data_IF_916741812474
#
_entry.id   IF_916741812474
#
_cell.length_a   1.000
_cell.length_b   1.000
_cell.length_c   1.000
_cell.angle_alpha   90.00
_cell.angle_beta   90.00
_cell.angle_gamma   90.00
#
_symmetry.space_group_name_H-M   'P 1'
#
loop_
_entity.id
_entity.type
_entity.pdbx_description
1 polymer ?
#
# COMPACT_ATOMS: atom_id res chain seq x y z
N UNK A 1 -13.78 25.89 22.48
CA UNK A 1 -12.95 25.25 21.67
C UNK A 1 -11.87 25.18 22.00
N UNK A 2 -11.43 24.03 22.69
CA UNK A 2 -10.07 23.88 23.35
C UNK A 2 -9.73 22.32 23.37
N UNK A 3 -9.53 21.60 22.10
CA UNK A 3 -9.19 20.15 21.81
C UNK A 3 -8.33 20.29 20.45
N UNK A 4 -7.62 21.41 20.22
CA UNK A 4 -6.67 20.92 18.97
C UNK A 4 -5.08 20.91 19.35
N UNK A 5 -4.62 21.58 20.78
CA UNK A 5 -3.03 21.48 20.94
C UNK A 5 -2.43 20.76 21.73
N UNK A 6 -3.40 19.71 22.55
CA UNK A 6 -3.15 18.27 23.29
C UNK A 6 -2.46 17.36 22.12
N UNK A 7 -2.93 17.42 20.80
CA UNK A 7 -2.39 16.30 20.29
C UNK A 7 -1.07 16.36 19.23
N UNK A 8 -0.45 17.79 18.96
CA UNK A 8 0.71 17.96 18.67
C UNK A 8 2.02 18.23 19.58
N UNK A 9 1.29 17.83 20.90
CA UNK A 9 2.81 17.88 21.68
C UNK A 9 3.12 16.37 22.05
N UNK A 10 2.36 15.46 21.52
CA UNK A 10 2.29 13.57 22.01
C UNK A 10 3.43 13.37 20.47
N UNK A 11 3.82 14.88 19.51
CA UNK A 11 5.01 14.06 18.36
C UNK A 11 6.23 14.54 19.26
N UNK A 12 5.92 16.00 19.61
CA UNK A 12 7.60 15.49 20.34
C UNK A 12 8.50 14.91 20.89
N UNK A 13 8.05 13.19 21.16
CA UNK A 13 8.79 12.54 21.88
C UNK A 13 10.15 12.50 20.82
N UNK A 14 10.39 12.58 19.87
CA UNK A 14 11.17 12.59 18.84
C UNK A 14 12.53 13.05 19.05
N UNK A 15 12.45 13.68 20.09
CA UNK A 15 14.22 15.05 20.52
C UNK A 15 14.79 14.06 21.88
N UNK A 16 15.68 12.99 21.70
CA UNK A 16 16.02 12.32 22.42
C UNK A 16 16.57 13.36 23.90
N UNK A 17 16.39 13.39 25.23
CA UNK A 17 16.58 13.58 26.60
C UNK A 17 18.29 14.14 26.18
N UNK A 18 18.67 15.42 25.98
CA UNK A 18 20.38 15.85 25.90
C UNK A 18 20.94 15.30 27.01
N UNK A 19 20.63 14.97 28.51
CA UNK A 19 21.64 14.47 29.08
C UNK A 19 21.91 13.00 29.19
N UNK A 20 23.13 12.65 28.35
CA UNK A 20 23.94 11.47 28.77
C UNK A 20 25.09 11.67 28.76
N UNK A 21 25.63 10.57 29.93
CA UNK A 21 26.88 10.22 30.32
C UNK A 21 27.65 9.76 29.23
N UNK A 22 28.98 9.29 29.12
CA UNK A 22 29.94 8.29 28.07
C UNK A 22 29.19 7.32 27.52
N UNK A 23 28.40 6.48 28.21
CA UNK A 23 27.85 5.36 28.33
C UNK A 23 26.49 4.94 27.25
N UNK A 24 25.61 6.55 26.76
CA UNK A 24 24.70 6.21 26.48
C UNK A 24 24.68 6.31 24.97
N UNK A 25 26.18 6.83 24.42
CA UNK A 25 26.05 7.50 23.16
C UNK A 25 26.22 6.58 22.15
N UNK A 26 26.53 4.84 22.27
CA UNK A 26 26.19 4.39 21.40
C UNK A 26 24.87 4.05 21.25
N UNK A 27 24.05 4.17 22.49
CA UNK A 27 22.59 3.62 22.50
C UNK A 27 21.85 4.57 21.63
N UNK A 28 22.07 6.07 21.88
CA UNK A 28 21.66 7.03 21.01
C UNK A 28 21.69 6.89 19.35
N UNK A 29 23.57 6.47 19.45
CA UNK A 29 23.60 6.60 17.90
C UNK A 29 22.79 4.86 16.97
N UNK A 30 22.45 3.89 17.81
CA UNK A 30 21.63 2.96 17.52
C UNK A 30 20.01 3.13 17.24
N UNK A 31 19.54 4.58 17.87
CA UNK A 31 18.13 4.68 18.13
C UNK A 31 17.97 5.71 16.65
N UNK A 32 19.16 7.13 16.84
CA UNK A 32 19.40 7.45 15.08
C UNK A 32 19.28 6.42 13.91
N UNK A 33 19.79 5.46 13.76
CA UNK A 33 19.67 4.44 13.04
C UNK A 33 18.61 4.05 12.64
N UNK A 34 17.56 3.63 14.15
CA UNK A 34 16.42 2.36 13.83
C UNK A 34 15.16 4.21 13.32
N UNK A 35 15.43 5.45 13.63
CA UNK A 35 14.47 6.09 13.31
C UNK A 35 14.81 6.16 11.57
N UNK A 36 16.13 6.74 11.47
CA UNK A 36 16.37 6.95 9.87
C UNK A 36 15.76 5.84 8.89
N UNK A 37 15.97 4.00 9.55
CA UNK A 37 15.42 2.99 8.81
C UNK A 37 14.24 3.50 8.83
N UNK A 38 13.09 3.65 9.57
CA UNK A 38 11.56 3.94 9.84
C UNK A 38 11.45 5.10 9.15
N UNK A 39 12.03 6.00 8.88
CA UNK A 39 11.95 7.31 8.02
C UNK A 39 11.58 7.25 6.46
N UNK A 40 13.24 5.80 6.46
CA UNK A 40 12.97 5.50 4.76
C UNK A 40 11.94 4.82 4.34
N UNK A 41 11.26 3.64 4.89
CA UNK A 41 10.26 3.23 5.02
C UNK A 41 8.94 3.28 4.91
N UNK A 42 8.70 4.58 5.60
CA UNK A 42 7.85 5.33 5.68
C UNK A 42 7.99 6.53 4.34
N UNK A 43 8.82 7.11 3.61
CA UNK A 43 8.75 7.40 2.13
C UNK A 43 8.92 6.52 1.65
N UNK A 44 9.32 5.89 1.30
CA UNK A 44 8.84 4.29 0.44
C UNK A 44 7.61 4.19 -0.01
N UNK A 45 7.02 4.04 1.24
CA UNK A 45 5.34 3.75 1.41
C UNK A 45 4.40 5.14 0.84
N UNK A 46 4.77 6.29 1.49
CA UNK A 46 4.22 7.28 0.51
C UNK A 46 4.32 7.36 -0.67
N UNK A 47 5.17 7.56 -1.27
CA UNK A 47 5.94 7.46 -2.70
C UNK A 47 5.24 5.91 -3.56
N UNK A 48 5.03 4.75 -2.84
CA UNK A 48 4.13 3.63 -3.63
C UNK A 48 2.92 4.39 -3.70
N UNK A 49 2.11 5.03 -2.66
CA UNK A 49 0.80 5.22 -2.40
C UNK A 49 0.53 6.81 -3.34
N UNK A 50 1.08 7.41 -3.15
CA UNK A 50 1.28 8.85 -4.18
C UNK A 50 0.59 8.33 -5.96
N UNK A 51 1.41 7.17 -6.14
CA UNK A 51 1.87 7.03 -7.49
C UNK A 51 -0.02 6.02 -7.71
N UNK A 52 -0.19 5.06 -6.82
CA UNK A 52 -1.52 4.31 -6.83
C UNK A 52 -2.78 5.16 -6.65
N UNK A 53 -2.79 6.35 -6.15
CA UNK A 53 -3.93 6.74 -5.50
C UNK A 53 -4.88 7.35 -6.72
N UNK A 54 -3.78 7.91 -7.75
CA UNK A 54 -4.27 7.94 -8.94
C UNK A 54 -4.83 7.24 -9.71
N UNK A 55 -4.34 5.95 -9.94
CA UNK A 55 -4.98 4.63 -10.54
C UNK A 55 -5.86 4.47 -10.34
N UNK A 56 -6.14 4.47 -9.12
CA UNK A 56 -7.07 3.46 -7.83
C UNK A 56 -8.62 4.76 -8.43
N UNK A 57 -8.50 6.11 -8.29
CA UNK A 57 -9.63 7.30 -8.75
C UNK A 57 -9.86 7.10 -10.12
N UNK A 58 -9.23 6.92 -11.16
CA UNK A 58 -9.24 6.62 -12.35
C UNK A 58 -10.09 5.30 -12.85
N UNK A 59 -9.54 4.48 -12.10
CA UNK A 59 -10.07 3.10 -12.17
C UNK A 59 -11.56 2.53 -11.65
N UNK A 60 -11.83 3.30 -10.54
CA UNK A 60 -13.16 3.80 -9.82
C UNK A 60 -14.35 4.33 -10.56
N UNK A 61 -13.51 5.34 -11.31
CA UNK A 61 -14.96 6.12 -12.08
C UNK A 61 -15.16 5.65 -13.65
N UNK A 62 -14.02 5.29 -13.73
CA UNK A 62 -14.25 4.49 -15.18
C UNK A 62 -15.44 3.68 -15.45
N UNK A 63 -15.49 3.67 -16.75
CA UNK A 63 -16.88 2.29 -16.97
C UNK A 63 -16.11 1.12 -16.65
N UNK A 64 -17.42 0.11 -16.51
CA UNK A 64 -17.01 -1.25 -16.57
C UNK A 64 -16.15 -1.95 -17.62
N UNK A 65 -16.47 -1.88 -18.58
CA UNK A 65 -15.70 -2.13 -20.02
C UNK A 65 -14.64 -0.68 -20.61
N UNK A 66 -14.43 0.26 -19.52
CA UNK A 66 -13.23 0.70 -19.57
C UNK A 66 -11.46 0.23 -19.69
N UNK A 67 -10.73 0.55 -20.28
CA UNK A 67 -9.68 -0.10 -20.06
C UNK A 67 -8.70 -0.08 -18.51
N UNK A 68 -8.63 -0.80 -18.10
CA UNK A 68 -7.89 -0.52 -16.35
C UNK A 68 -6.39 -0.11 -16.43
N UNK A 69 -5.94 1.10 -15.72
CA UNK A 69 -4.99 1.70 -15.62
C UNK A 69 -4.55 0.38 -14.83
N UNK A 70 -2.62 0.49 -14.64
CA UNK A 70 -2.12 0.04 -14.07
C UNK A 70 -1.16 0.96 -13.46
N UNK A 71 -0.52 0.87 -12.25
CA UNK A 71 0.52 1.71 -11.61
C UNK A 71 1.60 1.48 -12.57
N UNK A 72 2.39 2.59 -12.37
CA UNK A 72 4.07 2.50 -13.40
C UNK A 72 4.86 1.13 -13.28
N UNK A 73 5.00 0.72 -11.78
CA UNK A 73 5.75 -0.08 -11.37
C UNK A 73 5.41 -1.68 -11.78
N UNK A 74 4.10 -1.65 -12.41
CA UNK A 74 4.07 -3.08 -13.00
C UNK A 74 4.22 -2.99 -14.43
N UNK A 75 5.47 -3.74 -14.60
CA UNK A 75 5.91 -4.19 -15.80
C UNK A 75 5.48 -4.22 -17.24
N UNK A 76 5.27 -3.62 -18.11
CA UNK A 76 4.91 -3.68 -19.39
C UNK A 76 4.51 -5.27 -20.10
N UNK A 77 5.30 -6.25 -19.62
CA UNK A 77 5.67 -7.56 -20.17
C UNK A 77 4.77 -8.25 -19.65
N UNK A 78 4.08 -8.07 -18.39
CA UNK A 78 3.19 -8.28 -17.49
C UNK A 78 1.51 -8.21 -17.82
N UNK A 79 1.12 -6.98 -18.62
CA UNK A 79 0.06 -6.56 -18.47
C UNK A 79 -0.84 -7.69 -19.86
N UNK A 80 -0.38 -8.25 -20.44
CA UNK A 80 -0.92 -9.30 -21.32
C UNK A 80 -1.73 -10.42 -20.41
N UNK A 81 -1.27 -10.61 -19.40
CA UNK A 81 -1.68 -11.57 -18.34
C UNK A 81 -2.52 -11.15 -17.48
N UNK A 82 -2.79 -9.59 -17.73
CA UNK A 82 -3.70 -9.11 -16.71
C UNK A 82 -5.08 -8.50 -17.26
N UNK A 83 -6.30 -8.39 -16.38
CA UNK A 83 -7.79 -8.33 -16.32
C UNK A 83 -6.92 -6.68 -17.73
N UNK A 84 -7.88 -6.31 -18.68
CA UNK A 84 -7.78 -5.50 -19.77
C UNK A 84 -8.91 -4.60 -18.84
N UNK A 85 -10.10 -5.21 -18.86
CA UNK A 85 -11.39 -4.21 -17.52
C UNK A 85 -12.13 -4.32 -16.67
N UNK A 86 -12.63 -3.71 -16.23
CA UNK A 86 -13.22 -4.33 -14.68
C UNK A 86 -13.53 -4.72 -14.58
N UNK A 87 -14.61 -5.44 -16.13
CA UNK A 87 -15.28 -6.50 -16.18
C UNK A 87 -15.20 -8.11 -15.87
N UNK A 88 -13.33 -7.78 -16.83
CA UNK A 88 -12.71 -9.22 -16.84
C UNK A 88 -12.21 -9.29 -15.15
N UNK A 89 -11.72 -8.06 -14.66
CA UNK A 89 -11.08 -7.96 -13.19
C UNK A 89 -11.84 -8.45 -12.04
N UNK A 90 -13.39 -8.23 -12.18
CA UNK A 90 -14.15 -8.46 -11.57
C UNK A 90 -14.89 -10.21 -11.51
N UNK A 91 -14.90 -10.55 -12.78
CA UNK A 91 -15.04 -12.14 -12.75
C UNK A 91 -13.77 -12.96 -12.59
N UNK A 92 -12.60 -12.42 -11.93
CA UNK A 92 -11.54 -13.34 -12.01
C UNK A 92 -11.91 -14.52 -11.07
N UNK A 93 -11.30 -15.69 -10.67
CA UNK A 93 -11.45 -16.55 -9.38
C UNK A 93 -10.45 -15.98 -9.05
N UNK A 94 -10.50 -17.14 -7.63
CA UNK A 94 -9.80 -16.46 -6.26
C UNK A 94 -8.48 -17.05 -7.06
N UNK A 95 -8.11 -17.80 -6.93
CA UNK A 95 -6.52 -18.36 -8.24
C UNK A 95 -6.47 -17.58 -8.89
N UNK A 96 -6.85 -16.74 -9.61
CA UNK A 96 -6.37 -15.91 -10.87
C UNK A 96 -6.30 -14.65 -10.42
N UNK A 97 -6.78 -14.28 -9.49
CA UNK A 97 -6.88 -13.17 -8.60
C UNK A 97 -5.63 -13.04 -7.82
N UNK A 98 -4.99 -14.06 -7.07
CA UNK A 98 -3.66 -14.27 -6.29
C UNK A 98 -2.63 -14.83 -7.47
N UNK A 99 -3.14 -14.76 -8.56
CA UNK A 99 -1.96 -15.22 -9.88
C UNK A 99 -1.12 -13.33 -9.97
N UNK A 100 -2.67 -13.01 -10.60
CA UNK A 100 -2.08 -11.24 -11.23
C UNK A 100 -2.16 -10.44 -9.53
N UNK A 101 -2.34 -10.87 -8.29
CA UNK A 101 -1.71 -10.12 -7.52
C UNK A 101 0.01 -10.39 -7.54
N UNK A 102 0.21 -11.72 -7.33
CA UNK A 102 1.58 -12.16 -7.62
C UNK A 102 2.39 -11.41 -8.39
N UNK A 103 2.01 -10.99 -9.95
CA UNK A 103 2.26 -10.82 -11.09
C UNK A 103 2.45 -9.00 -10.90
N UNK A 104 1.59 -8.38 -10.27
CA UNK A 104 1.83 -7.26 -9.90
C UNK A 104 2.88 -7.03 -8.65
N UNK A 105 3.16 -7.99 -7.62
CA UNK A 105 4.10 -7.52 -6.59
C UNK A 105 3.32 -6.86 -5.42
N UNK A 106 1.84 -7.74 -5.71
CA UNK A 106 1.55 -7.61 -3.66
C UNK A 106 1.92 -8.75 -3.31
N UNK A 107 1.70 -8.43 -1.73
CA UNK A 107 2.23 -9.27 -0.67
C UNK A 107 0.96 -10.85 -0.77
N UNK A 108 2.01 -11.76 -0.62
CA UNK A 108 0.94 -12.95 -0.36
C UNK A 108 -0.05 -12.86 0.61
N UNK A 109 -1.88 -13.48 0.61
CA UNK A 109 -1.88 -13.60 1.78
C UNK A 109 -1.98 -14.95 2.51
N UNK A 110 -2.43 -14.64 3.64
CA UNK A 110 -2.07 -16.39 4.42
C UNK A 110 -2.67 -17.41 3.29
N UNK A 111 -1.99 -18.83 3.80
CA UNK A 111 -1.88 -20.08 3.35
C UNK A 111 -3.65 -20.39 3.39
N UNK A 112 -4.07 -20.17 4.00
CA UNK A 112 -5.98 -20.27 4.38
C UNK A 112 -6.82 -18.57 4.32
N UNK A 113 -6.27 -17.98 2.74
CA UNK A 113 -6.84 -17.22 2.67
C UNK A 113 -7.97 -17.42 1.99
N UNK A 114 -9.31 -17.31 2.08
CA UNK A 114 -10.38 -17.38 0.97
C UNK A 114 -10.48 -16.83 -0.44
N UNK A 115 -11.04 -17.96 -1.44
CA UNK A 115 -10.92 -16.59 -2.93
C UNK A 115 -11.71 -15.49 -2.90
N UNK A 116 -12.39 -15.22 -2.18
CA UNK A 116 -13.15 -13.63 -1.97
C UNK A 116 -12.38 -13.13 -1.47
N UNK A 117 -11.00 -13.35 -0.68
CA UNK A 117 -10.02 -12.19 0.21
C UNK A 117 -8.98 -12.07 -1.14
N UNK A 118 -8.53 -12.80 -2.00
CA UNK A 118 -7.59 -12.56 -2.98
C UNK A 118 -8.12 -11.71 -4.05
N UNK A 119 -9.61 -11.62 -4.40
CA UNK A 119 -10.02 -10.79 -5.34
C UNK A 119 -10.37 -9.74 -4.82
N UNK A 120 -10.77 -9.76 -3.60
CA UNK A 120 -11.04 -8.02 -2.92
C UNK A 120 -9.66 -7.63 -2.59
N UNK A 121 -8.80 -8.48 -2.29
CA UNK A 121 -7.30 -7.57 -2.57
C UNK A 121 -6.43 -7.05 -3.94
N UNK A 122 -6.46 -8.21 -5.03
CA UNK A 122 -6.71 -7.54 -6.27
C UNK A 122 -7.02 -6.60 -6.45
N UNK A 123 -8.49 -6.19 -6.07
CA UNK A 123 -9.44 -5.86 -7.02
C UNK A 123 -9.39 -4.14 -5.49
N UNK A 124 -9.72 -3.98 -4.70
CA UNK A 124 -9.07 -2.94 -4.08
C UNK A 124 -7.59 -2.45 -4.25
N UNK A 125 -6.47 -2.95 -4.90
CA UNK A 125 -5.79 -2.20 -5.00
C UNK A 125 -5.88 -1.35 -6.35
N UNK A 126 -6.32 -1.92 -7.32
CA UNK A 126 -6.87 -1.49 -8.39
C UNK A 126 -7.45 -0.21 -8.36
N UNK A 127 -8.54 -0.35 -7.02
CA UNK A 127 -9.49 0.53 -6.89
C UNK A 127 -10.99 0.05 -7.68
N UNK A 128 -11.06 -0.86 -8.06
CA UNK A 128 -12.26 -1.85 -8.67
C UNK A 128 -13.33 -2.06 -7.00
N UNK A 129 -14.45 -1.54 -7.33
CA UNK A 129 -15.41 -2.21 -6.13
C UNK A 129 -16.27 -3.39 -6.48
N UNK A 130 -16.64 -4.24 -6.09
CA UNK A 130 -17.18 -5.58 -6.34
C UNK A 130 -18.85 -4.86 -5.82
N UNK A 131 -20.10 -4.41 -6.34
CA UNK A 131 -21.22 -4.64 -5.80
C UNK A 131 -21.81 -5.34 -5.20
N UNK A 132 -21.68 -6.04 -4.20
CA UNK A 132 -22.17 -7.67 -3.35
C UNK A 132 -23.53 -6.68 -2.97
N UNK A 133 -24.89 -7.04 -4.46
CA UNK A 133 -25.68 -7.30 -4.07
C UNK A 133 -26.34 -8.63 -3.82
#
# INVERSE_FOLDING_TARGET
>A
MHHGLTQFCQEIQLLPNWNAGAGDIPAMFQQIMDTQAAIQASLTAMQADLQLHPVRLCNATASVTADLIYPPHVPEGVRPFLPRTKEQAIRLSGEDAARCSALIGLPALASEATALQHRCQFLNYLGVQIDTN
#
